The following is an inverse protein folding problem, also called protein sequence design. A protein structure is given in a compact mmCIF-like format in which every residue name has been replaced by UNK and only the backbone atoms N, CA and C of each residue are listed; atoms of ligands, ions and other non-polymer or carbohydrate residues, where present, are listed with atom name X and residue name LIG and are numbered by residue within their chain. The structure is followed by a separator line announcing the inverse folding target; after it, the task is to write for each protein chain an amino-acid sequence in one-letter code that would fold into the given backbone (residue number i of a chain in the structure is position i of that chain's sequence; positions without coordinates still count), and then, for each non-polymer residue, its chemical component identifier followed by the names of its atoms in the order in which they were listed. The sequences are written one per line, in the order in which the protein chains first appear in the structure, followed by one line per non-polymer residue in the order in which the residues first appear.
data_IF_465359092986
#
_entry.id   IF_465359092986
#
_cell.length_a   1.000
_cell.length_b   1.000
_cell.length_c   1.000
_cell.angle_alpha   90.00
_cell.angle_beta   90.00
_cell.angle_gamma   90.00
#
_symmetry.space_group_name_H-M   'P 1'
#
loop_
_entity.id
_entity.type
_entity.pdbx_description
1 polymer ?
#
# COMPACT_ATOMS: atom_id res chain seq x y z
N UNK A 1 3.60 41.39 8.98
CA UNK A 1 3.77 40.08 9.17
C UNK A 1 2.91 39.42 10.32
N UNK A 2 2.02 38.77 9.55
CA UNK A 2 0.76 37.72 10.34
C UNK A 2 0.72 36.45 9.37
N UNK A 3 1.34 35.20 10.74
CA UNK A 3 1.48 34.70 10.18
C UNK A 3 -0.12 34.08 9.59
N UNK A 4 0.96 32.67 8.95
CA UNK A 4 0.35 31.67 8.25
C UNK A 4 0.53 30.18 8.87
N UNK A 5 -0.74 30.09 8.85
CA UNK A 5 -0.98 28.74 9.92
C UNK A 5 -2.43 27.97 9.87
N UNK A 6 -3.05 28.57 9.04
CA UNK A 6 -4.51 28.20 8.69
C UNK A 6 -4.79 26.90 7.70
N UNK A 7 -3.70 26.33 6.77
CA UNK A 7 -3.89 25.72 5.37
C UNK A 7 -3.26 24.53 6.00
N UNK A 8 -3.10 23.76 6.64
CA UNK A 8 -2.75 22.78 6.31
C UNK A 8 -3.43 21.73 7.09
N UNK A 9 -4.53 22.19 7.88
CA UNK A 9 -5.76 21.01 8.55
C UNK A 9 -6.70 20.96 7.21
N UNK A 10 -7.64 22.26 6.90
CA UNK A 10 -8.42 22.44 6.12
C UNK A 10 -7.96 21.28 4.66
N UNK A 11 -7.34 21.63 3.72
CA UNK A 11 -6.83 20.64 2.82
C UNK A 11 -6.46 19.33 2.98
N UNK A 12 -5.77 18.69 4.23
CA UNK A 12 -6.06 17.47 4.57
C UNK A 12 -6.98 17.08 4.65
N UNK A 13 -8.01 17.74 5.44
CA UNK A 13 -9.33 17.15 5.94
C UNK A 13 -9.73 16.90 4.77
N UNK A 14 -10.03 17.46 3.59
CA UNK A 14 -10.79 17.83 2.68
C UNK A 14 -10.34 16.41 1.47
N UNK A 15 -9.10 15.99 1.68
CA UNK A 15 -8.40 14.91 1.27
C UNK A 15 -8.82 13.65 1.52
N UNK A 16 -8.82 13.66 2.80
CA UNK A 16 -9.40 12.63 3.72
C UNK A 16 -10.98 11.97 3.73
N UNK A 17 -11.74 13.39 3.29
CA UNK A 17 -13.02 13.31 3.83
C UNK A 17 -13.73 12.10 3.46
N UNK A 18 -13.57 11.54 2.33
CA UNK A 18 -14.49 10.13 2.09
C UNK A 18 -13.79 8.63 3.01
N UNK A 19 -12.75 8.51 3.64
CA UNK A 19 -12.35 7.58 4.78
C UNK A 19 -12.56 8.35 5.85
N UNK A 20 -12.81 9.55 6.22
CA UNK A 20 -13.18 10.02 7.46
C UNK A 20 -14.26 9.72 7.94
N UNK A 21 -15.06 9.30 6.65
CA UNK A 21 -16.80 9.00 6.52
C UNK A 21 -16.74 7.92 7.39
N UNK A 22 -15.66 6.86 7.20
CA UNK A 22 -16.19 5.54 7.93
C UNK A 22 -14.97 5.15 8.91
N UNK A 23 -14.68 5.93 9.52
CA UNK A 23 -13.86 6.13 10.74
C UNK A 23 -14.27 6.76 11.86
N UNK A 24 -14.65 8.30 11.15
CA UNK A 24 -15.29 9.25 12.28
C UNK A 24 -16.64 9.07 12.59
N UNK A 25 -17.41 8.36 11.70
CA UNK A 25 -18.61 8.21 12.48
C UNK A 25 -18.94 6.57 12.91
N UNK A 26 -20.96 7.14 13.29
CA UNK A 26 -21.49 5.93 13.79
C UNK A 26 -21.43 5.15 12.33
N UNK A 27 -22.04 3.67 12.35
CA UNK A 27 -22.30 2.74 11.52
C UNK A 27 -23.37 1.20 12.07
N UNK A 28 -24.60 1.48 11.92
CA UNK A 28 -25.38 -0.01 12.32
C UNK A 28 -24.73 -1.47 11.77
N UNK A 29 -23.84 -1.30 10.55
CA UNK A 29 -23.09 -2.28 10.36
C UNK A 29 -21.55 -2.70 10.90
N UNK A 30 -20.78 -1.42 11.76
CA UNK A 30 -19.82 -1.65 12.01
C UNK A 30 -19.32 -2.66 12.94
N UNK A 31 -18.23 -2.82 13.28
CA UNK A 31 -17.82 -4.64 13.75
C UNK A 31 -18.18 -3.98 15.32
N UNK A 32 -18.43 -4.91 16.32
CA UNK A 32 -18.96 -4.59 17.39
C UNK A 32 -17.70 -3.66 18.41
N UNK A 33 -16.61 -4.08 17.92
CA UNK A 33 -15.28 -3.56 18.84
C UNK A 33 -14.98 -1.93 18.17
N UNK A 34 -15.24 -1.37 16.65
CA UNK A 34 -15.36 -0.45 16.06
C UNK A 34 -15.97 0.94 17.37
N UNK A 35 -15.67 1.55 17.39
CA UNK A 35 -15.93 2.73 17.88
C UNK A 35 -15.19 4.10 16.75
N UNK A 36 -16.49 4.91 16.68
CA UNK A 36 -16.25 5.68 15.57
C UNK A 36 -15.02 6.80 16.37
N UNK A 37 -14.14 7.44 16.18
CA UNK A 37 -13.29 8.28 16.15
C UNK A 37 -11.90 8.77 15.30
N UNK A 38 -11.02 10.06 15.54
CA UNK A 38 -10.28 10.37 14.73
C UNK A 38 -9.05 9.54 14.44
N UNK A 39 -8.53 8.64 15.66
CA UNK A 39 -8.12 7.52 16.43
C UNK A 39 -8.11 6.62 15.44
N UNK A 40 -8.82 6.35 14.70
CA UNK A 40 -8.89 5.11 13.55
C UNK A 40 -8.20 5.72 12.15
N UNK A 41 -8.03 6.92 12.02
CA UNK A 41 -7.37 7.02 11.32
C UNK A 41 -6.09 7.50 10.88
N UNK A 42 -6.27 8.28 12.34
CA UNK A 42 -4.18 7.67 13.03
C UNK A 42 -3.32 6.43 13.31
N UNK A 43 -4.46 5.81 12.67
CA UNK A 43 -4.23 3.88 13.07
C UNK A 43 -3.83 3.51 11.79
N UNK A 44 -4.75 4.19 10.76
CA UNK A 44 -4.33 3.47 9.34
C UNK A 44 -3.43 4.16 8.86
N UNK A 45 -2.97 5.32 9.06
CA UNK A 45 -1.59 6.06 8.88
C UNK A 45 -0.56 5.53 9.14
N UNK A 46 -0.69 4.79 10.59
CA UNK A 46 0.61 4.19 11.24
C UNK A 46 0.80 2.59 10.95
N UNK A 47 -0.28 2.61 10.38
CA UNK A 47 -0.20 1.25 10.00
C UNK A 47 0.72 0.43 9.00
N UNK A 48 1.64 -0.81 9.49
CA UNK A 48 2.23 -1.32 8.42
C UNK A 48 2.57 -2.09 7.49
N UNK A 49 1.96 -1.84 6.26
CA UNK A 49 1.32 -3.22 4.92
C UNK A 49 2.56 -3.38 4.24
N UNK A 50 2.49 -4.97 4.25
CA UNK A 50 3.19 -5.95 2.97
C UNK A 50 2.37 -5.80 1.44
N UNK A 51 2.59 -5.52 1.02
CA UNK A 51 1.99 -6.21 -0.94
C UNK A 51 3.40 -6.85 -1.01
N UNK A 52 2.67 -8.53 -1.10
CA UNK A 52 4.12 -9.52 -1.99
C UNK A 52 2.85 -9.15 -3.25
N UNK A 53 3.97 -9.14 -4.09
CA UNK A 53 3.37 -9.09 -5.46
C UNK A 53 3.41 -7.72 -6.25
N UNK A 54 3.53 -7.02 -6.97
CA UNK A 54 3.48 -5.60 -7.56
C UNK A 54 3.14 -5.65 -9.26
N UNK A 55 2.48 -6.97 -9.42
CA UNK A 55 1.82 -7.14 -11.01
C UNK A 55 0.61 -7.10 -10.66
N UNK A 56 -0.42 -6.92 -11.62
CA UNK A 56 -2.16 -6.65 -11.91
C UNK A 56 -2.70 -6.16 -10.54
N UNK A 57 -2.52 -7.40 -9.63
CA UNK A 57 -3.34 -7.25 -8.21
C UNK A 57 -2.39 -6.71 -7.41
N UNK A 58 -1.17 -6.50 -7.07
CA UNK A 58 -0.37 -5.98 -6.94
C UNK A 58 -0.86 -4.41 -7.11
N UNK A 59 -0.27 -4.10 -8.66
CA UNK A 59 -0.53 -2.44 -8.85
C UNK A 59 -2.08 -1.52 -8.31
N UNK A 60 -3.25 -2.68 -8.20
CA UNK A 60 -4.67 -2.11 -7.56
C UNK A 60 -4.42 -1.88 -6.06
N UNK A 61 -3.68 -2.78 -5.78
CA UNK A 61 -3.67 -3.01 -4.25
C UNK A 61 -2.71 -1.67 -3.98
N UNK A 62 -1.55 -1.91 -4.18
CA UNK A 62 -0.76 -0.31 -3.59
C UNK A 62 -1.87 0.92 -4.09
N UNK A 63 -2.51 0.81 -5.28
CA UNK A 63 -2.96 2.51 -5.60
C UNK A 63 -4.35 2.41 -4.58
N UNK A 64 -5.23 1.58 -4.01
CA UNK A 64 -5.99 1.05 -3.34
C UNK A 64 -5.43 1.80 -1.95
N UNK A 65 -4.50 1.08 -1.00
CA UNK A 65 -3.97 1.37 0.11
C UNK A 65 -3.89 3.12 0.00
N UNK A 66 -2.76 3.52 -0.73
CA UNK A 66 -2.62 4.74 -0.74
C UNK A 66 -3.56 5.73 -1.01
N UNK A 67 -4.39 5.39 -1.61
CA UNK A 67 -5.67 6.24 -1.55
C UNK A 67 -6.44 6.00 -0.31
N UNK A 68 -6.31 4.93 0.30
CA UNK A 68 -7.04 4.84 1.87
C UNK A 68 -6.57 5.50 2.69
N UNK A 69 -5.62 6.07 2.60
CA UNK A 69 -4.85 6.69 3.85
C UNK A 69 -3.76 5.70 4.63
N UNK A 70 -3.78 4.70 3.88
CA UNK A 70 -1.75 3.94 4.39
C UNK A 70 -0.90 4.95 3.82
N UNK A 71 0.37 5.13 4.73
CA UNK A 71 1.61 5.64 4.64
C UNK A 71 2.75 4.76 4.46
N UNK A 72 2.54 3.61 5.60
CA UNK A 72 3.79 2.67 5.14
C UNK A 72 3.44 1.63 4.72
N UNK A 73 3.88 1.80 3.49
CA UNK A 73 3.80 0.35 2.75
C UNK A 73 5.13 -0.36 2.23
N UNK A 74 5.32 -1.25 2.26
CA UNK A 74 6.51 -2.46 1.92
C UNK A 74 5.80 -3.23 0.36
N UNK A 75 6.53 -3.38 -0.57
CA UNK A 75 6.12 -4.02 -1.55
C UNK A 75 7.27 -5.05 -2.11
N UNK A 76 7.19 -6.52 -2.26
CA UNK A 76 7.51 -7.48 -2.62
C UNK A 76 7.34 -7.88 -4.37
N UNK A 77 8.18 -8.07 -4.95
CA UNK A 77 8.28 -8.76 -6.26
C UNK A 77 9.61 -9.20 -6.76
N UNK A 78 10.03 -10.19 -7.41
CA UNK A 78 11.30 -10.17 -7.86
C UNK A 78 11.40 -10.63 -9.58
N UNK A 79 10.29 -9.92 -9.77
CA UNK A 79 10.41 -9.59 -11.67
C UNK A 79 10.35 -8.43 -12.23
N UNK A 80 11.15 -8.92 -13.31
CA UNK A 80 11.08 -7.51 -13.99
C UNK A 80 9.85 -6.99 -15.09
N UNK A 81 9.73 -5.67 -15.51
CA UNK A 81 8.67 -5.62 -16.58
C UNK A 81 8.69 -6.06 -17.81
N UNK A 82 7.84 -6.55 -18.09
CA UNK A 82 7.35 -6.73 -20.13
C UNK A 82 6.61 -6.27 -20.40
N UNK A 83 6.78 -6.04 -22.03
CA UNK A 83 5.95 -5.92 -22.62
C UNK A 83 3.72 -6.13 -22.48
N UNK A 84 4.00 -7.38 -22.08
CA UNK A 84 2.84 -8.18 -21.98
C UNK A 84 2.39 -8.13 -20.68
N UNK A 85 2.88 -6.95 -20.14
CA UNK A 85 2.70 -6.66 -18.30
C UNK A 85 1.82 -5.39 -18.68
N UNK A 86 2.11 -4.65 -19.70
CA UNK A 86 1.10 -3.25 -19.77
C UNK A 86 0.16 -3.10 -20.46
N UNK A 87 -1.05 -4.12 -20.52
CA UNK A 87 -2.04 -3.93 -20.61
C UNK A 87 -3.16 -4.41 -19.85
N UNK A 88 -2.63 -4.62 -18.23
CA UNK A 88 -2.86 -4.31 -17.32
C UNK A 88 -2.52 -4.15 -15.70
N UNK A 89 -1.41 -3.60 -16.28
CA UNK A 89 0.02 -3.15 -15.11
C UNK A 89 0.00 -1.66 -15.30
N UNK A 90 -1.15 -1.29 -14.84
CA UNK A 90 -1.20 0.26 -15.24
C UNK A 90 -0.36 1.43 -14.22
N UNK A 91 0.81 0.81 -13.73
CA UNK A 91 1.93 1.58 -12.42
C UNK A 91 3.37 1.38 -13.81
N UNK A 92 2.97 0.43 -14.95
CA UNK A 92 4.47 0.57 -15.60
C UNK A 92 3.87 1.27 -16.76
N UNK A 93 5.46 1.55 -18.01
CA UNK A 93 5.21 2.19 -18.71
C UNK A 93 6.25 1.30 -20.01
N UNK A 94 5.99 1.72 -21.08
CA UNK A 94 7.05 1.18 -21.96
C UNK A 94 8.46 1.68 -21.51
N UNK A 95 8.98 2.27 -21.38
CA UNK A 95 10.42 3.32 -20.90
C UNK A 95 10.68 2.38 -19.54
N UNK A 96 9.28 1.59 -18.75
CA UNK A 96 10.47 0.99 -17.62
C UNK A 96 10.49 -0.63 -17.91
N UNK A 97 10.12 -1.21 -19.40
CA UNK A 97 10.48 -2.56 -20.00
C UNK A 97 11.94 -2.86 -19.18
N UNK A 98 12.23 -4.03 -18.40
CA UNK A 98 13.55 -4.36 -18.36
C UNK A 98 13.81 -4.15 -16.90
N UNK A 99 12.82 -3.02 -16.06
CA UNK A 99 13.56 -2.83 -14.99
C UNK A 99 12.70 -3.79 -13.82
N UNK A 100 12.64 -3.48 -12.66
CA UNK A 100 11.96 -4.00 -11.31
C UNK A 100 11.14 -3.50 -11.38
N UNK A 101 9.78 -4.85 -10.82
CA UNK A 101 8.37 -3.96 -10.47
C UNK A 101 8.22 -3.87 -9.47
N UNK A 102 9.22 -4.18 -8.45
CA UNK A 102 8.71 -3.63 -7.71
C UNK A 102 8.94 -2.30 -6.91
N UNK A 103 10.25 -2.26 -7.55
CA UNK A 103 10.65 -0.75 -7.62
C UNK A 103 10.09 0.67 -8.56
N UNK A 104 10.01 0.05 -9.93
CA UNK A 104 8.80 1.06 -10.69
C UNK A 104 7.20 1.16 -10.00
N UNK A 105 6.70 0.32 -9.19
CA UNK A 105 5.91 0.24 -8.72
C UNK A 105 5.74 1.17 -7.40
N UNK A 106 6.88 1.36 -6.53
CA UNK A 106 6.85 2.21 -5.48
C UNK A 106 7.22 3.56 -5.85
N UNK A 107 8.27 3.58 -6.99
CA UNK A 107 8.30 4.97 -7.50
C UNK A 107 7.52 5.78 -7.76
N UNK A 108 6.27 5.02 -8.31
CA UNK A 108 5.27 5.39 -9.84
C UNK A 108 4.04 5.86 -8.66
N UNK A 109 3.90 5.43 -7.24
CA UNK A 109 2.85 5.57 -6.33
C UNK A 109 3.53 6.42 -5.59
N UNK A 110 4.73 6.56 -4.89
CA UNK A 110 5.41 7.69 -4.08
C UNK A 110 5.32 9.28 -5.01
N UNK A 111 5.18 8.92 -5.92
CA UNK A 111 5.15 10.01 -7.02
C UNK A 111 3.76 10.98 -7.63
N UNK A 112 3.01 9.65 -7.48
CA UNK A 112 1.40 9.95 -7.64
C UNK A 112 0.58 10.72 -6.29
N UNK A 113 0.70 10.08 -5.42
CA UNK A 113 0.05 9.79 -4.20
C UNK A 113 0.60 10.55 -3.14
N UNK A 114 0.41 12.08 -2.69
CA UNK A 114 1.29 12.68 -1.72
C UNK A 114 1.08 12.38 -0.62
N UNK A 115 2.51 12.28 0.31
CA UNK A 115 2.33 11.45 1.93
C UNK A 115 2.22 10.40 1.71
N UNK A 116 2.29 9.55 0.76
CA UNK A 116 2.68 7.94 1.26
C UNK A 116 4.11 7.36 1.23
N UNK A 117 4.43 6.68 1.82
CA UNK A 117 5.91 6.16 1.81
C UNK A 117 5.73 4.62 1.01
N UNK A 118 5.95 4.30 0.07
CA UNK A 118 6.11 2.98 -0.38
C UNK A 118 7.61 2.70 -1.03
N UNK A 119 7.95 1.24 0.30
CA UNK A 119 9.36 0.91 0.13
C UNK A 119 9.34 -0.41 -0.89
N UNK A 120 10.50 -0.78 -1.61
CA UNK A 120 10.30 -1.83 -2.94
C UNK A 120 11.37 -2.95 -2.33
N UNK A 121 11.29 -4.09 -2.24
CA UNK A 121 12.11 -5.23 -2.32
C UNK A 121 12.03 -6.09 -3.33
N UNK A 122 13.20 -5.30 -4.23
CA UNK A 122 13.53 -6.63 -5.57
C UNK A 122 14.23 -7.69 -5.03
N UNK A 123 13.18 -9.12 -4.72
CA UNK A 123 14.15 -10.15 -3.98
C UNK A 123 12.94 -10.96 -4.13
N UNK A 124 13.28 -11.99 -3.83
CA UNK A 124 11.66 -13.11 -3.71
C UNK A 124 11.50 -12.97 -2.24
N UNK A 125 10.54 -13.63 -1.94
CA UNK A 125 9.73 -13.81 -0.61
C UNK A 125 10.62 -14.82 0.28
N UNK A 126 11.57 -15.43 -0.06
CA UNK A 126 12.34 -16.77 0.62
C UNK A 126 13.44 -15.90 1.22
N UNK A 127 13.71 -14.66 0.56
CA UNK A 127 14.85 -14.11 0.52
C UNK A 127 14.97 -13.25 2.25
N UNK A 128 13.62 -13.08 2.32
CA UNK A 128 13.38 -12.40 3.84
C UNK A 128 12.90 -13.13 4.84
N UNK A 129 13.41 -12.85 6.25
CA UNK A 129 13.28 -13.82 7.41
C UNK A 129 12.21 -13.48 8.03
N UNK A 130 11.82 -14.46 9.23
CA UNK A 130 10.77 -13.83 9.76
C UNK A 130 10.63 -12.82 10.62
N UNK A 131 11.82 -11.77 11.01
CA UNK A 131 11.79 -10.68 11.50
C UNK A 131 11.05 -9.87 10.84
N UNK A 132 11.38 -9.74 9.47
CA UNK A 132 10.93 -8.74 8.21
C UNK A 132 9.31 -9.04 8.19
N UNK A 133 8.36 -10.33 8.28
CA UNK A 133 7.41 -10.34 8.12
C UNK A 133 6.61 -9.78 9.46
N UNK A 134 6.96 -10.20 10.91
CA UNK A 134 6.68 -9.75 12.05
C UNK A 134 6.41 -8.30 12.14
N UNK A 135 7.17 -7.60 11.51
CA UNK A 135 7.02 -6.03 11.70
C UNK A 135 5.76 -5.74 10.99
N UNK A 136 4.77 -6.13 10.13
CA UNK A 136 3.51 -5.88 9.50
C UNK A 136 2.07 -5.71 9.97
N UNK A 137 1.65 -5.42 10.32
CA UNK A 137 0.19 -5.66 10.86
C UNK A 137 -0.93 -6.19 9.86
N UNK A 138 -0.70 -5.98 8.28
CA UNK A 138 -1.00 -6.77 7.68
C UNK A 138 -0.41 -7.29 6.36
N UNK A 139 -0.65 -8.43 5.54
CA UNK A 139 0.16 -8.46 4.49
C UNK A 139 -0.62 -9.02 3.58
N UNK A 140 -0.69 -8.30 2.70
CA UNK A 140 -1.78 -8.79 1.10
C UNK A 140 -1.31 -9.55 0.14
N UNK A 141 -1.37 -10.23 -0.36
CA UNK A 141 -0.81 -11.06 -1.55
C UNK A 141 -1.48 -10.97 -2.41
N UNK A 142 -0.99 -10.84 -3.75
CA UNK A 142 -1.04 -10.71 -5.27
C UNK A 142 -0.63 -11.45 -5.67
N UNK A 143 -0.02 -12.95 -5.60
CA UNK A 143 0.86 -13.47 -6.35
C UNK A 143 -0.09 -14.26 -6.85
N UNK A 144 0.84 -15.29 -8.22
CA UNK A 144 0.01 -15.80 -9.10
C UNK A 144 0.49 -17.93 -9.27
N UNK A 145 1.47 -18.24 -8.16
CA UNK A 145 1.86 -19.13 -7.75
C UNK A 145 1.45 -19.58 -6.52
N UNK A 146 0.83 -20.65 -6.77
CA UNK A 146 0.21 -21.33 -5.94
C UNK A 146 1.43 -21.91 -4.98
N UNK A 147 2.89 -22.08 -5.06
CA UNK A 147 3.87 -22.55 -4.11
C UNK A 147 4.17 -21.32 -3.09
N UNK A 148 4.15 -20.61 -4.13
CA UNK A 148 4.57 -18.95 -3.73
C UNK A 148 3.52 -18.42 -1.88
N UNK A 149 2.15 -18.74 -2.42
CA UNK A 149 1.15 -18.85 -1.16
C UNK A 149 1.42 -19.78 -0.39
N UNK A 150 1.76 -20.93 -0.77
CA UNK A 150 2.32 -21.75 0.49
C UNK A 150 2.90 -22.01 1.66
N UNK A 151 4.14 -21.34 0.39
CA UNK A 151 5.07 -20.55 1.58
C UNK A 151 5.03 -19.86 2.31
N UNK A 152 4.06 -18.65 1.90
CA UNK A 152 4.00 -17.59 2.79
C UNK A 152 2.59 -18.01 3.87
N UNK A 153 1.99 -18.45 3.87
CA UNK A 153 0.83 -19.56 4.91
C UNK A 153 1.76 -20.59 5.90
N UNK A 154 2.81 -21.16 5.63
CA UNK A 154 3.94 -22.27 6.22
C UNK A 154 4.62 -20.88 6.78
N UNK A 155 5.08 -19.75 6.64
CA UNK A 155 5.98 -18.81 7.38
C UNK A 155 5.27 -18.36 8.80
N UNK A 156 3.72 -17.79 8.19
CA UNK A 156 3.32 -16.94 9.12
C UNK A 156 2.31 -17.54 9.65
#
# INVERSE_FOLDING_TARGET
MTDISVSSDEAFNEKWKHIRRLTDRESAFAHSAFEPGKENFDAIQQCKVLVVGSGGLGCEILKGLALSGFKHIETIDMDTIDLSNLNRQFLFRESDIGQSKAEVAARFVNNRVNGVEVIAHNCKIQDKDLNFYRQFSIVICGLDSIVARRWLNATM
#
